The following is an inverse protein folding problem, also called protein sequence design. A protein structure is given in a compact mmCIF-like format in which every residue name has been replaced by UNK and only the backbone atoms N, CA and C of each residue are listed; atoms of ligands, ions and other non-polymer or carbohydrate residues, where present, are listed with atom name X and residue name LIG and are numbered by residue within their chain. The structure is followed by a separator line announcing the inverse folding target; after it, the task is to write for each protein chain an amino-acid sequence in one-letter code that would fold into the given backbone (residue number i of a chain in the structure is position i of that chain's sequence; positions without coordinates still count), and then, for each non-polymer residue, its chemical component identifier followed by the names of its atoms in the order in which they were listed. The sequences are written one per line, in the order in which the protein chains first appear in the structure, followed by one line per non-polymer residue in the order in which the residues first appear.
data_IF_133034587351
#
_entry.id   IF_133034587351
#
_cell.length_a   1.000
_cell.length_b   1.000
_cell.length_c   1.000
_cell.angle_alpha   90.00
_cell.angle_beta   90.00
_cell.angle_gamma   90.00
#
_symmetry.space_group_name_H-M   'P 1'
#
loop_
_entity.id
_entity.type
_entity.pdbx_description
1 polymer ?
#
# COMPACT_ATOMS: atom_id res chain seq x y z
N UNK A 1 0.90 -1.26 1.48
CA UNK A 1 0.88 0.07 2.62
C UNK A 1 0.42 0.80 1.83
N UNK A 2 -1.08 1.89 2.23
CA UNK A 2 -1.03 3.32 1.01
C UNK A 2 -0.94 4.70 2.01
N UNK A 3 -0.78 5.76 1.77
CA UNK A 3 -1.11 7.30 2.44
C UNK A 3 -1.92 7.41 1.47
N UNK A 4 -3.75 7.86 1.46
CA UNK A 4 -4.66 8.37 1.05
C UNK A 4 -4.37 9.65 1.00
N UNK A 5 -4.37 10.44 0.24
CA UNK A 5 -5.18 11.92 0.13
C UNK A 5 -5.95 11.95 0.10
N UNK A 6 -7.20 12.26 0.84
CA UNK A 6 -8.78 12.43 0.22
C UNK A 6 -9.49 10.97 0.98
N UNK A 7 -10.43 10.44 0.40
CA UNK A 7 -11.23 9.36 0.27
C UNK A 7 -10.64 8.25 0.20
N UNK A 8 -10.09 7.56 1.28
CA UNK A 8 -9.75 6.21 0.86
C UNK A 8 -10.47 4.72 -0.14
N UNK A 9 -9.81 4.56 -0.58
CA UNK A 9 -10.77 3.19 -1.30
C UNK A 9 -10.38 1.84 -1.07
N UNK A 10 -11.35 0.91 -1.49
CA UNK A 10 -11.10 -0.68 -0.85
C UNK A 10 -9.89 -1.14 -1.46
N UNK A 11 -10.18 -2.35 -1.18
CA UNK A 11 -8.94 -3.17 -1.83
C UNK A 11 -9.58 -3.87 -3.75
N UNK A 12 -10.54 -4.00 -3.43
CA UNK A 12 -11.03 -4.49 -4.71
C UNK A 12 -11.41 -3.45 -5.74
N UNK A 13 -11.56 -1.83 -5.39
CA UNK A 13 -11.78 -1.31 -6.07
C UNK A 13 -10.34 -0.79 -7.14
N UNK A 14 -9.25 -0.86 -5.71
CA UNK A 14 -8.06 -1.04 -6.59
C UNK A 14 -7.75 -1.66 -7.40
N UNK A 15 -7.83 -3.48 -7.09
CA UNK A 15 -7.57 -4.03 -7.89
C UNK A 15 -8.47 -4.62 -9.30
N UNK A 16 -9.58 -3.88 -9.29
CA UNK A 16 -10.06 -3.36 -10.50
C UNK A 16 -9.26 -2.37 -11.25
N UNK A 17 -9.02 -1.15 -10.48
CA UNK A 17 -7.99 -0.53 -11.43
C UNK A 17 -7.17 -0.80 -11.93
N UNK A 18 -6.75 -1.50 -11.22
CA UNK A 18 -5.35 -2.54 -12.01
C UNK A 18 -5.60 -3.65 -12.71
N UNK A 19 -6.78 -4.40 -12.84
CA UNK A 19 -6.79 -5.26 -13.85
C UNK A 19 -7.16 -4.73 -15.28
N UNK A 20 -8.27 -3.31 -14.90
CA UNK A 20 -8.23 -2.37 -16.42
C UNK A 20 -6.88 -2.20 -16.76
N UNK A 21 -5.94 -1.94 -16.41
CA UNK A 21 -4.51 -1.38 -17.12
C UNK A 21 -3.55 -2.73 -17.59
N UNK A 22 -4.30 -4.10 -16.84
CA UNK A 22 -3.52 -5.17 -17.44
C UNK A 22 -2.71 -6.21 -16.21
N UNK A 23 -2.92 -5.34 -15.51
CA UNK A 23 -1.83 -5.85 -14.19
C UNK A 23 -2.51 -7.46 -13.90
N UNK A 24 -1.32 -8.22 -13.83
CA UNK A 24 -1.74 -9.72 -13.60
C UNK A 24 -2.45 -9.76 -12.52
N UNK A 25 -3.28 -10.96 -12.27
CA UNK A 25 -3.91 -11.61 -10.69
C UNK A 25 -2.39 -11.05 -10.13
N UNK A 26 -1.28 -12.35 -10.36
CA UNK A 26 -0.41 -12.80 -9.61
C UNK A 26 0.51 -11.31 -8.67
N UNK A 27 0.32 -10.21 -9.50
CA UNK A 27 1.05 -8.87 -9.28
C UNK A 27 0.17 -8.13 -8.76
N UNK A 28 -1.29 -8.08 -8.13
CA UNK A 28 -1.69 -7.51 -7.38
C UNK A 28 -1.79 -8.01 -5.94
N UNK A 29 -2.02 -6.74 -5.12
CA UNK A 29 -2.52 -7.18 -3.50
C UNK A 29 -2.81 -7.64 -2.95
N UNK A 30 -2.78 -8.54 -2.48
CA UNK A 30 -3.68 -9.44 -1.61
C UNK A 30 -4.36 -8.51 0.14
N UNK A 31 -3.28 -7.22 0.17
CA UNK A 31 -3.59 -6.29 1.86
C UNK A 31 -3.47 -5.08 1.43
N UNK A 32 -4.72 -3.95 1.42
CA UNK A 32 -4.84 -2.64 1.21
C UNK A 32 -4.62 -2.06 2.78
N UNK A 33 -3.29 -1.75 3.24
CA UNK A 33 -3.19 -1.66 4.69
C UNK A 33 -3.05 0.31 4.55
N UNK A 34 -4.32 0.95 4.72
CA UNK A 34 -4.35 2.50 5.18
C UNK A 34 -3.03 2.88 6.23
N UNK A 35 -2.55 4.01 5.99
CA UNK A 35 -1.46 4.43 7.26
C UNK A 35 -1.41 6.32 7.03
N UNK A 36 -1.74 6.66 8.22
CA UNK A 36 -1.09 7.95 8.35
C UNK A 36 0.06 8.83 7.85
N UNK A 37 1.03 7.94 7.60
CA UNK A 37 2.09 8.24 7.31
C UNK A 37 2.96 6.91 6.73
N UNK A 38 4.25 7.40 5.68
CA UNK A 38 5.16 5.97 5.57
C UNK A 38 6.10 6.30 6.31
N UNK A 39 7.03 5.02 6.95
CA UNK A 39 8.11 5.46 8.19
C UNK A 39 9.34 5.59 6.71
N UNK A 40 10.35 6.67 7.40
CA UNK A 40 11.31 6.65 6.39
C UNK A 40 12.61 6.59 6.96
N UNK A 41 13.61 6.48 5.99
CA UNK A 41 15.16 6.27 6.84
C UNK A 41 15.41 7.77 7.08
N UNK A 42 16.86 7.85 7.70
CA UNK A 42 17.76 9.60 7.60
C UNK A 42 17.62 9.48 6.53
N UNK A 43 17.93 8.98 5.12
CA UNK A 43 17.76 9.48 3.85
C UNK A 43 16.43 9.71 2.96
N UNK A 44 15.64 9.63 3.96
CA UNK A 44 14.15 9.99 3.01
C UNK A 44 13.59 8.71 2.46
N UNK A 45 13.86 7.88 2.31
CA UNK A 45 13.10 6.99 1.82
C UNK A 45 12.38 5.76 2.64
N UNK A 46 11.55 5.54 2.07
CA UNK A 46 10.52 4.21 2.77
C UNK A 46 11.41 3.53 3.83
N UNK A 47 11.58 3.12 5.15
CA UNK A 47 11.61 2.09 6.03
C UNK A 47 10.45 0.81 5.76
N UNK A 48 11.01 -0.22 5.30
CA UNK A 48 10.43 -1.14 4.69
C UNK A 48 10.26 -1.88 6.29
N UNK A 49 11.59 -2.02 6.87
CA UNK A 49 11.38 -2.61 8.19
C UNK A 49 10.77 -2.48 9.24
N UNK A 50 10.77 -1.09 9.35
CA UNK A 50 9.63 0.03 10.40
C UNK A 50 7.83 -0.46 10.16
N UNK A 51 8.05 -0.34 8.57
CA UNK A 51 6.93 -0.66 7.16
C UNK A 51 6.24 -1.88 8.19
N UNK A 52 6.63 -2.53 8.07
CA UNK A 52 6.45 -4.31 8.00
C UNK A 52 5.82 -4.65 9.61
N UNK A 53 6.63 -4.15 10.77
CA UNK A 53 6.80 -3.87 11.92
C UNK A 53 5.56 -3.77 12.92
N UNK A 54 5.24 -2.22 12.21
CA UNK A 54 3.74 -1.55 11.87
C UNK A 54 2.74 -2.42 11.51
N UNK A 55 2.94 -3.28 11.22
CA UNK A 55 1.33 -3.90 10.13
C UNK A 55 1.53 -5.37 10.44
N UNK A 56 2.55 -6.23 11.32
CA UNK A 56 2.56 -7.27 12.07
C UNK A 56 2.61 -7.39 13.42
N UNK A 57 2.24 -6.53 13.90
CA UNK A 57 2.18 -6.53 15.51
C UNK A 57 0.64 -6.82 16.07
#
# INVERSE_FOLDING_TARGET
AVVFRGKPISLAELNAFLDARGASQHARPDVLAPLPSLPATAVGKVDKKQLVARLTR
#
